data_IF_763683064520
#
_entry.id   IF_763683064520
#
_cell.length_a   1.000
_cell.length_b   1.000
_cell.length_c   1.000
_cell.angle_alpha   90.00
_cell.angle_beta   90.00
_cell.angle_gamma   90.00
#
_symmetry.space_group_name_H-M   'P 1'
#
loop_
_entity.id
_entity.type
_entity.pdbx_description
1 polymer ?
#
# COMPACT_ATOMS: atom_id res chain seq x y z
N UNK A 1 10.10 -11.50 18.43
CA UNK A 1 9.88 -10.92 16.80
C UNK A 1 10.27 -9.86 16.97
N UNK A 2 11.51 -9.97 16.23
CA UNK A 2 12.39 -8.98 16.47
C UNK A 2 11.88 -7.18 15.63
N UNK A 3 11.71 -6.29 16.48
CA UNK A 3 11.67 -4.94 16.40
C UNK A 3 11.89 -4.47 14.58
N UNK A 4 13.37 -4.58 14.39
CA UNK A 4 13.70 -4.47 12.93
C UNK A 4 12.89 -5.14 11.69
N UNK A 5 12.53 -6.45 11.90
CA UNK A 5 11.94 -7.23 11.46
C UNK A 5 10.09 -6.61 10.75
N UNK A 6 9.79 -6.37 12.02
CA UNK A 6 7.99 -5.42 11.96
C UNK A 6 8.36 -4.24 10.81
N UNK A 7 9.47 -3.46 11.46
CA UNK A 7 9.52 -2.28 10.20
C UNK A 7 9.91 -2.01 9.29
N UNK A 8 11.20 -3.16 8.50
CA UNK A 8 11.28 -3.62 7.61
C UNK A 8 10.01 -4.02 6.62
N UNK A 9 9.39 -4.55 7.39
CA UNK A 9 7.82 -5.13 6.65
C UNK A 9 7.43 -4.42 6.30
N UNK A 10 6.82 -3.11 6.75
CA UNK A 10 5.65 -2.19 6.51
C UNK A 10 6.23 -0.71 7.00
N UNK A 11 6.43 -0.35 5.86
CA UNK A 11 6.56 1.24 5.41
C UNK A 11 5.76 2.43 6.05
N UNK A 12 4.54 1.74 5.92
CA UNK A 12 3.48 2.99 6.43
C UNK A 12 3.83 2.87 8.24
N UNK A 13 4.17 1.86 8.59
CA UNK A 13 4.29 1.76 9.86
C UNK A 13 5.71 2.06 10.67
N UNK A 14 6.57 2.28 9.60
CA UNK A 14 7.82 3.07 9.55
C UNK A 14 7.58 4.66 9.83
N UNK A 15 6.81 4.97 8.49
CA UNK A 15 6.76 6.10 8.57
C UNK A 15 6.05 7.29 9.70
N UNK A 16 4.75 6.13 10.07
CA UNK A 16 4.04 6.74 11.30
C UNK A 16 5.07 6.79 12.19
N UNK A 17 6.03 6.10 12.92
CA UNK A 17 6.82 6.38 13.80
C UNK A 17 7.47 7.11 13.63
N UNK A 18 8.23 7.35 12.96
CA UNK A 18 9.35 8.44 12.47
C UNK A 18 8.61 9.78 12.27
N UNK A 19 7.51 9.86 11.96
CA UNK A 19 6.61 11.27 12.14
C UNK A 19 6.22 11.33 13.15
N UNK A 20 5.42 10.36 14.30
CA UNK A 20 5.03 11.11 15.68
C UNK A 20 7.00 11.08 16.37
N UNK A 21 7.82 10.48 16.55
CA UNK A 21 9.10 10.95 16.83
C UNK A 21 9.90 11.96 16.42
N UNK A 22 9.34 12.83 15.24
CA UNK A 22 10.02 14.04 14.90
C UNK A 22 9.13 15.05 15.85
N UNK A 23 7.79 14.52 15.70
CA UNK A 23 7.06 15.56 15.87
C UNK A 23 6.88 15.83 17.99
N UNK A 24 6.92 15.09 18.59
CA UNK A 24 7.45 14.44 20.11
C UNK A 24 8.56 15.60 20.11
N UNK A 25 9.68 15.35 19.23
CA UNK A 25 11.22 16.36 19.64
C UNK A 25 10.81 17.45 19.15
N UNK A 26 10.10 18.08 18.20
CA UNK A 26 9.77 19.54 18.13
C UNK A 26 8.73 20.07 18.66
N UNK A 27 7.99 19.39 19.40
CA UNK A 27 6.95 19.83 20.11
C UNK A 27 7.38 20.03 21.50
N UNK A 28 8.31 19.33 21.66
CA UNK A 28 8.58 19.20 23.70
C UNK A 28 9.07 20.12 24.10
N UNK A 29 10.35 20.75 22.98
CA UNK A 29 11.39 21.94 23.84
C UNK A 29 9.94 23.45 23.71
N UNK A 30 8.88 23.33 23.29
CA UNK A 30 7.77 24.64 23.56
C UNK A 30 6.98 23.55 24.51
N UNK A 31 7.06 23.01 25.49
CA UNK A 31 6.21 22.72 26.62
C UNK A 31 7.18 23.36 27.56
N UNK A 32 8.25 23.11 27.61
CA UNK A 32 9.37 23.42 28.54
C UNK A 32 9.64 25.07 28.83
N UNK A 33 9.68 25.59 27.31
CA UNK A 33 9.56 26.97 26.91
C UNK A 33 8.84 28.01 27.68
N UNK A 34 7.30 27.32 27.52
CA UNK A 34 6.37 28.01 27.75
C UNK A 34 5.79 28.07 29.52
N UNK A 35 6.33 26.83 29.81
CA UNK A 35 6.49 27.39 31.19
C UNK A 35 7.30 27.76 31.94
N UNK A 36 8.55 28.30 31.45
CA UNK A 36 9.47 28.70 31.86
C UNK A 36 9.17 31.01 31.69
N UNK A 37 8.57 30.73 30.80
CA UNK A 37 8.06 31.77 30.24
C UNK A 37 6.12 32.32 30.98
N UNK A 38 6.24 31.41 31.63
CA UNK A 38 4.70 31.64 32.45
C UNK A 38 3.88 31.38 31.91
N UNK A 39 3.56 31.29 30.67
CA UNK A 39 2.30 30.72 29.84
C UNK A 39 1.47 28.56 29.92
N UNK A 40 0.90 28.72 31.34
CA UNK A 40 1.02 27.19 31.41
C UNK A 40 -0.23 26.73 30.88
N UNK A 41 -1.19 27.13 30.80
CA UNK A 41 -2.66 26.80 29.81
C UNK A 41 -1.80 26.67 28.07
N UNK A 42 -0.84 27.31 27.45
CA UNK A 42 -0.68 27.16 26.30
C UNK A 42 0.75 26.26 26.44
N UNK A 43 1.17 25.47 27.40
CA UNK A 43 2.15 24.18 27.80
C UNK A 43 1.37 23.21 27.60
N UNK A 44 0.26 23.18 28.46
CA UNK A 44 -0.50 21.96 28.70
C UNK A 44 -1.48 22.20 27.79
N UNK A 45 -1.69 22.67 26.26
CA UNK A 45 -1.81 22.11 25.34
C UNK A 45 -1.16 21.58 24.01
N UNK A 46 0.37 22.00 24.73
CA UNK A 46 1.12 21.71 23.95
C UNK A 46 1.55 20.11 23.96
N UNK A 47 1.70 19.83 25.67
CA UNK A 47 1.40 18.89 26.24
C UNK A 47 0.35 17.66 25.27
N UNK A 48 -0.36 18.05 25.55
CA UNK A 48 -1.68 17.20 24.99
C UNK A 48 -1.82 17.06 23.58
N UNK A 49 -0.92 17.83 22.92
CA UNK A 49 -1.23 17.10 21.16
C UNK A 49 0.02 16.33 21.37
N UNK A 50 1.32 16.46 22.08
CA UNK A 50 2.36 15.07 21.82
C UNK A 50 1.60 13.84 22.35
N UNK A 51 1.29 14.31 23.11
CA UNK A 51 0.25 12.54 24.04
C UNK A 51 -0.58 12.27 22.97
N UNK A 52 -1.40 13.31 22.27
CA UNK A 52 -2.59 12.84 20.87
C UNK A 52 -1.86 12.18 19.02
N UNK A 53 -0.86 12.86 19.14
CA UNK A 53 0.20 12.16 18.37
C UNK A 53 0.79 11.42 18.50
N UNK A 54 1.04 10.03 19.67
CA UNK A 54 1.65 9.67 20.39
C UNK A 54 0.84 8.13 20.14
N UNK A 55 -0.29 8.61 20.27
CA UNK A 55 -1.26 8.02 20.06
C UNK A 55 -1.62 6.66 19.57
N UNK A 56 -1.70 7.59 18.03
CA UNK A 56 -1.71 6.55 16.70
C UNK A 56 -0.59 5.78 16.61
N UNK A 57 0.32 6.00 16.82
CA UNK A 57 1.72 4.84 16.57
C UNK A 57 1.92 3.83 17.76
N UNK A 58 1.21 4.48 19.18
CA UNK A 58 1.03 3.33 19.81
C UNK A 58 -0.12 2.08 19.75
N UNK A 59 -0.99 2.55 19.23
CA UNK A 59 -2.07 2.01 18.80
C UNK A 59 -1.54 0.96 17.52
N UNK A 60 -1.08 1.46 16.97
CA UNK A 60 -0.63 0.79 15.62
C UNK A 60 0.09 -0.20 15.81
N UNK A 61 1.03 -0.16 17.10
CA UNK A 61 1.81 -1.08 17.57
C UNK A 61 1.16 -2.42 17.97
N UNK A 62 0.17 -1.65 19.16
CA UNK A 62 -0.04 -2.82 19.76
C UNK A 62 -1.54 -3.52 19.22
N UNK A 63 -1.99 -3.46 17.84
CA UNK A 63 -3.33 -3.81 17.31
C UNK A 63 -3.07 -4.27 15.90
N UNK A 64 -2.05 -4.18 15.48
CA UNK A 64 -1.70 -4.07 14.21
C UNK A 64 -2.13 -3.59 13.05
N UNK A 65 -2.97 -2.13 13.08
CA UNK A 65 -4.15 -2.19 12.28
C UNK A 65 -3.16 -0.47 11.72
N UNK A 66 -2.53 -0.53 10.42
CA UNK A 66 -2.14 0.71 10.48
C UNK A 66 -2.32 2.04 9.73
N UNK A 67 -3.43 1.16 9.18
CA UNK A 67 -4.34 1.78 8.14
C UNK A 67 -5.45 3.02 9.01
N UNK A 68 -6.24 2.51 10.55
CA UNK A 68 -7.02 3.26 11.16
C UNK A 68 -5.96 4.12 12.04
N UNK A 69 -4.84 3.42 12.16
CA UNK A 69 -3.81 4.62 12.97
C UNK A 69 -3.43 5.70 11.83
N UNK A 70 -3.14 6.09 10.60
CA UNK A 70 -2.82 6.21 10.08
C UNK A 70 -4.11 7.32 9.75
N UNK A 71 -5.18 7.40 9.34
CA UNK A 71 -5.86 7.92 9.21
C UNK A 71 -6.41 8.87 10.70
N UNK A 72 -6.43 8.15 11.85
CA UNK A 72 -6.38 8.71 12.57
C UNK A 72 -5.70 9.79 13.44
N UNK A 73 -4.25 9.65 12.97
CA UNK A 73 -3.07 10.34 12.95
C UNK A 73 -3.33 11.64 11.92
N UNK A 74 -3.63 11.07 10.91
CA UNK A 74 -4.34 12.29 10.26
C UNK A 74 -5.08 13.53 10.29
N UNK A 75 -6.16 13.07 11.31
CA UNK A 75 -7.36 13.76 11.69
C UNK A 75 -7.26 14.64 13.12
N UNK A 76 -5.90 13.60 14.18
CA UNK A 76 -5.39 14.40 14.82
C UNK A 76 -4.72 15.28 14.60
N UNK A 77 -3.65 15.55 13.66
CA UNK A 77 -2.84 16.46 13.41
C UNK A 77 -3.55 17.81 12.29
N UNK A 78 -4.51 17.45 11.90
CA UNK A 78 -5.50 18.81 10.67
C UNK A 78 -6.40 19.27 12.31
N UNK A 79 -6.79 18.63 13.39
CA UNK A 79 -7.74 18.97 14.39
C UNK A 79 -6.68 19.97 15.63
N UNK A 80 -5.70 19.61 16.05
CA UNK A 80 -4.37 20.55 16.65
C UNK A 80 -3.92 21.35 15.77
N UNK A 81 -3.94 21.26 14.58
CA UNK A 81 -3.69 22.58 13.81
C UNK A 81 -4.49 23.62 14.16
N UNK A 82 -5.89 23.19 13.88
CA UNK A 82 -6.74 24.66 13.76
C UNK A 82 -6.95 24.16 15.75
N UNK A 83 -6.91 23.85 16.41
CA UNK A 83 -7.22 24.24 17.74
C UNK A 83 -6.14 25.37 17.93
N UNK A 84 -4.25 24.83 17.67
CA UNK A 84 -3.32 25.92 17.88
C UNK A 84 -3.81 27.18 17.34
N UNK A 85 -4.08 26.88 16.48
CA UNK A 85 -4.60 28.34 15.52
C UNK A 85 -5.72 29.33 16.46
N UNK A 86 -6.42 28.52 16.94
CA UNK A 86 -7.32 29.75 17.86
C UNK A 86 -6.45 30.08 19.26
N UNK A 87 -5.36 29.33 19.72
CA UNK A 87 -4.59 29.41 21.30
C UNK A 87 -3.26 30.49 21.03
N UNK A 88 -2.71 30.27 19.30
CA UNK A 88 -1.41 30.61 19.49
C UNK A 88 -0.85 31.54 18.29
N UNK A 89 -2.30 32.06 18.33
CA UNK A 89 -2.34 33.20 17.00
C UNK A 89 -1.62 32.61 15.74
N UNK A 90 -0.95 33.74 15.18
CA UNK A 90 -0.02 33.12 13.86
C UNK A 90 1.05 32.09 13.86
N UNK A 91 1.61 31.60 14.73
CA UNK A 91 2.19 30.76 15.10
C UNK A 91 2.03 29.20 14.72
N UNK A 92 0.74 29.17 14.61
CA UNK A 92 -0.01 27.81 13.97
C UNK A 92 0.18 27.87 12.52
N UNK A 93 0.09 28.90 11.88
CA UNK A 93 0.29 29.27 10.26
C UNK A 93 1.55 28.02 9.69
N UNK A 94 2.72 28.32 10.94
CA UNK A 94 3.69 27.29 10.69
C UNK A 94 3.55 25.82 10.25
N UNK A 95 2.48 25.36 11.35
CA UNK A 95 2.77 23.98 11.95
C UNK A 95 1.62 23.89 10.69
N UNK A 96 1.00 24.20 9.63
CA UNK A 96 -0.26 23.61 9.20
C UNK A 96 0.29 23.38 7.68
N UNK A 97 1.50 23.99 7.39
CA UNK A 97 2.34 23.31 6.24
C UNK A 97 3.07 22.02 6.56
N UNK A 98 3.13 21.48 7.87
CA UNK A 98 3.71 20.47 8.29
C UNK A 98 2.65 19.19 8.21
N UNK A 99 1.50 20.15 8.84
CA UNK A 99 0.43 19.28 8.71
C UNK A 99 -0.10 18.58 7.30
N UNK A 100 0.24 19.47 6.14
CA UNK A 100 -0.17 19.19 4.86
C UNK A 100 0.62 18.14 4.34
N UNK A 101 1.71 18.16 4.27
CA UNK A 101 2.98 17.42 4.23
C UNK A 101 2.71 15.99 4.86
N UNK A 102 2.76 15.86 5.49
CA UNK A 102 2.25 14.80 6.86
C UNK A 102 1.06 13.99 6.72
N UNK A 103 -0.53 14.66 6.49
CA UNK A 103 -1.00 13.98 5.34
C UNK A 103 -0.93 13.37 4.21
N UNK A 104 -0.31 13.89 3.44
CA UNK A 104 -0.14 13.43 2.12
C UNK A 104 0.62 11.91 2.09
N UNK A 105 1.57 12.23 3.17
CA UNK A 105 2.56 10.73 3.51
C UNK A 105 1.87 9.23 4.08
N UNK A 106 1.08 9.73 4.76
CA UNK A 106 -0.18 8.90 5.57
C UNK A 106 -0.92 8.56 5.39
N UNK A 107 -1.64 9.21 4.75
CA UNK A 107 -3.59 9.08 3.91
C UNK A 107 -3.21 8.48 2.37
N UNK A 108 -3.85 7.93 1.86
CA UNK A 108 -4.05 8.17 0.19
C UNK A 108 -4.50 9.28 -0.05
N UNK A 109 -3.89 9.33 -1.43
CA UNK A 109 -4.33 11.38 -1.49
C UNK A 109 -5.67 12.28 -1.69
N UNK A 110 -6.90 11.19 -2.13
CA UNK A 110 -8.00 11.89 -1.61
C UNK A 110 -8.35 11.97 -0.26
N UNK A 111 -7.90 11.45 0.61
CA UNK A 111 -8.32 11.39 1.79
C UNK A 111 -7.21 12.73 2.45
N UNK A 112 -5.71 12.93 2.14
CA UNK A 112 -4.83 13.76 2.60
C UNK A 112 -5.50 15.32 1.94
N UNK A 113 -5.86 15.30 0.65
CA UNK A 113 -6.63 16.36 -0.01
C UNK A 113 -7.89 17.04 0.44
N UNK A 114 -8.78 16.17 1.63
CA UNK A 114 -10.07 16.34 1.97
C UNK A 114 -9.62 16.65 2.85
N UNK A 115 -8.55 16.31 3.94
CA UNK A 115 -7.86 17.06 5.46
C UNK A 115 -7.20 18.29 4.81
N UNK A 116 -6.27 18.17 3.74
CA UNK A 116 -6.19 19.72 3.64
C UNK A 116 -6.93 20.35 3.27
N UNK A 117 -7.88 19.86 2.56
CA UNK A 117 -9.02 21.82 2.49
C UNK A 117 -9.36 22.15 3.66
N UNK A 118 -9.88 21.46 4.13
CA UNK A 118 -10.65 21.33 5.71
C UNK A 118 -9.58 22.26 6.30
N UNK A 119 -8.31 21.84 6.45
CA UNK A 119 -7.34 22.78 7.11
C UNK A 119 -7.17 24.09 6.58
N UNK A 120 -7.00 24.10 5.48
CA UNK A 120 -6.69 25.58 4.97
C UNK A 120 -7.75 26.10 4.35
N UNK A 121 -8.79 25.90 4.49
CA UNK A 121 -10.28 26.72 4.32
C UNK A 121 -10.13 26.70 6.14
N UNK A 122 -10.30 26.14 6.83
CA UNK A 122 -10.58 26.54 8.43
C UNK A 122 -9.63 27.94 8.37
N UNK A 123 -8.44 27.44 8.25
CA UNK A 123 -7.44 28.59 8.67
C UNK A 123 -7.48 29.85 8.03
N UNK A 124 -8.22 29.78 6.61
CA UNK A 124 -8.91 31.31 5.83
C UNK A 124 -10.00 32.08 6.42
N UNK A 125 -11.23 31.67 7.32
CA UNK A 125 -12.04 31.72 8.05
C UNK A 125 -11.92 32.20 9.21
N UNK A 126 -10.74 32.24 9.60
CA UNK A 126 -10.59 32.50 11.24
C UNK A 126 -10.44 33.93 11.18
N UNK A 127 -11.42 34.86 11.81
CA UNK A 127 -10.66 36.06 11.96
C UNK A 127 -9.45 36.66 12.39
N UNK A 128 -8.85 37.65 12.17
CA UNK A 128 -7.73 38.04 13.32
C UNK A 128 -6.13 36.91 13.09
N UNK A 129 -6.49 36.17 12.01
CA UNK A 129 -5.32 35.51 11.63
C UNK A 129 -3.82 35.92 10.94
N UNK A 130 -4.72 36.70 9.80
CA UNK A 130 -3.76 37.60 9.21
C UNK A 130 -3.58 38.90 9.22
N UNK A 131 -2.79 39.48 9.11
CA UNK A 131 -2.76 41.02 9.62
C UNK A 131 -3.03 41.71 8.16
N UNK A 132 -2.48 41.18 6.80
CA UNK A 132 -2.14 41.83 6.45
C UNK A 132 -3.04 41.11 4.64
N UNK A 133 -3.68 41.54 3.75
CA UNK A 133 -3.99 40.76 2.58
C UNK A 133 -2.92 39.87 1.90
N UNK A 134 -1.80 41.04 2.11
CA UNK A 134 -0.17 40.49 1.38
C UNK A 134 -0.37 38.98 2.31
N UNK A 135 -0.25 38.67 3.67
CA UNK A 135 -0.27 37.34 4.39
C UNK A 135 -1.00 36.39 3.97
N UNK A 136 -1.96 36.88 3.73
CA UNK A 136 -3.37 35.58 3.81
C UNK A 136 -3.22 35.19 2.05
N UNK A 137 -3.01 36.32 1.33
CA UNK A 137 -2.52 35.82 0.11
C UNK A 137 -1.31 35.01 -0.13
N UNK A 138 -0.34 35.49 0.43
CA UNK A 138 1.38 34.40 0.62
C UNK A 138 0.47 32.91 1.23
N UNK A 139 0.11 33.14 2.51
CA UNK A 139 -0.24 31.69 2.69
C UNK A 139 -1.02 30.81 2.01
N UNK A 140 -2.19 31.55 1.29
CA UNK A 140 -2.79 30.62 0.30
C UNK A 140 -2.15 30.06 -0.98
N UNK A 141 -1.36 31.27 -1.51
CA UNK A 141 -0.63 30.83 -2.76
C UNK A 141 0.70 29.43 -2.34
N UNK A 142 1.21 29.66 -0.66
CA UNK A 142 2.00 28.48 -0.83
C UNK A 142 1.20 27.27 0.00
N UNK A 143 0.27 27.40 0.28
CA UNK A 143 -0.57 25.84 1.13
C UNK A 143 -1.01 25.44 -0.24
N UNK A 144 -1.42 26.18 -1.53
CA UNK A 144 -1.36 25.64 -2.65
C UNK A 144 -0.53 24.72 -3.71
N UNK A 145 0.57 25.40 -3.38
CA UNK A 145 1.75 25.05 -4.59
C UNK A 145 2.16 23.75 -3.40
N UNK A 146 2.35 23.94 -2.13
CA UNK A 146 2.47 22.93 -1.62
C UNK A 146 1.42 21.40 -1.50
N UNK A 147 0.15 21.77 -1.82
CA UNK A 147 -0.60 20.88 -1.50
C UNK A 147 -0.56 20.16 -3.33
N UNK A 148 -0.54 21.22 -4.70
CA UNK A 148 0.19 20.77 -5.54
C UNK A 148 1.31 19.68 -5.79
N UNK A 149 2.51 20.49 -5.34
CA UNK A 149 3.30 19.61 -4.86
C UNK A 149 3.26 17.89 -4.31
N UNK A 150 3.06 17.81 -3.11
CA UNK A 150 2.31 17.02 -2.21
C UNK A 150 1.37 15.98 -3.20
N UNK A 151 0.58 16.63 -3.74
CA UNK A 151 -0.67 15.57 -4.26
C UNK A 151 0.34 14.92 -5.75
N UNK A 152 1.22 15.19 -6.07
CA UNK A 152 2.15 14.81 -7.39
C UNK A 152 2.72 14.00 -6.99
N UNK A 153 3.11 14.04 -5.96
CA UNK A 153 4.61 13.20 -5.21
C UNK A 153 3.90 11.90 -5.06
N UNK A 154 2.65 12.03 -3.97
CA UNK A 154 1.69 11.29 -3.67
C UNK A 154 1.49 10.00 -4.84
N UNK A 155 0.97 11.02 -6.01
CA UNK A 155 0.42 10.24 -6.96
C UNK A 155 1.73 9.40 -7.88
N UNK A 156 3.31 9.94 -8.27
CA UNK A 156 4.12 9.36 -8.56
C UNK A 156 4.55 8.42 -7.62
N UNK A 157 4.46 7.78 -6.23
CA UNK A 157 4.89 7.36 -5.63
C UNK A 157 3.80 6.18 -5.57
N UNK A 158 2.61 6.20 -5.43
CA UNK A 158 1.32 5.21 -6.19
C UNK A 158 2.14 4.22 -7.02
N UNK A 159 2.01 5.51 -8.15
CA UNK A 159 2.84 4.69 -9.61
C UNK A 159 3.80 3.56 -9.70
N UNK A 160 4.92 4.31 -8.81
CA UNK A 160 6.14 3.80 -8.63
C UNK A 160 5.86 2.59 -7.76
N UNK A 161 5.10 2.31 -6.82
CA UNK A 161 4.56 1.22 -5.94
C UNK A 161 4.14 0.01 -6.98
N UNK A 162 3.10 0.59 -7.71
CA UNK A 162 2.50 -0.58 -8.48
C UNK A 162 3.21 -1.05 -9.92
N UNK A 163 3.95 -0.25 -10.42
CA UNK A 163 4.94 -0.74 -11.34
C UNK A 163 6.37 -1.40 -10.39
N UNK A 164 7.09 -1.39 -9.26
CA UNK A 164 7.48 -2.32 -8.59
C UNK A 164 6.60 -3.21 -8.22
N UNK A 165 5.43 -3.76 -8.04
CA UNK A 165 4.87 -4.74 -7.79
C UNK A 165 4.60 -5.40 -9.23
N UNK A 166 4.37 -4.56 -10.25
CA UNK A 166 4.36 -5.20 -11.28
C UNK A 166 5.19 -5.93 -12.14
N UNK A 167 6.71 -5.47 -11.32
CA UNK A 167 7.85 -6.22 -11.80
C UNK A 167 8.14 -7.25 -10.93
N UNK A 168 7.53 -7.27 -9.70
CA UNK A 168 7.78 -8.66 -8.73
C UNK A 168 6.65 -9.35 -8.80
N UNK A 169 5.69 -9.41 -9.83
CA UNK A 169 5.00 -10.77 -9.84
C UNK A 169 5.30 -11.63 -11.17
N UNK A 170 6.88 -11.27 -11.78
CA UNK A 170 7.01 -12.04 -12.69
C UNK A 170 8.86 -12.52 -11.83
N UNK A 171 9.06 -14.14 -12.72
CA UNK A 171 9.58 -14.55 -12.28
C UNK A 171 11.11 -13.95 -13.23
N UNK A 172 12.10 -13.59 -12.78
CA UNK A 172 13.27 -13.00 -13.97
C UNK A 172 13.98 -13.43 -14.59
N UNK A 173 13.84 -15.15 -14.38
CA UNK A 173 14.58 -15.75 -15.01
C UNK A 173 13.70 -16.33 -16.49
N UNK A 174 12.40 -16.74 -16.02
CA UNK A 174 11.80 -17.28 -17.16
C UNK A 174 10.68 -16.03 -17.70
N UNK A 175 10.82 -15.08 -17.17
CA UNK A 175 9.29 -14.00 -17.26
C UNK A 175 7.94 -14.39 -16.95
N UNK A 176 7.70 -16.16 -16.45
CA UNK A 176 6.57 -16.59 -15.99
C UNK A 176 6.03 -15.58 -14.52
N UNK A 177 4.91 -16.19 -14.63
CA UNK A 177 3.93 -15.38 -13.44
C UNK A 177 4.66 -16.01 -12.06
N UNK A 178 5.10 -15.45 -11.28
CA UNK A 178 5.52 -15.96 -9.85
C UNK A 178 4.43 -16.50 -8.99
N UNK A 179 4.58 -16.90 -7.63
CA UNK A 179 3.74 -17.38 -7.22
C UNK A 179 2.68 -16.14 -6.57
N UNK A 180 2.94 -15.30 -6.50
CA UNK A 180 1.97 -13.89 -6.20
C UNK A 180 1.11 -13.51 -7.08
N UNK A 181 1.61 -13.59 -8.58
CA UNK A 181 0.87 -13.26 -9.90
C UNK A 181 -0.36 -15.18 -9.53
N UNK A 182 0.34 -15.70 -9.41
CA UNK A 182 -0.63 -16.81 -8.99
C UNK A 182 -1.73 -16.94 -8.33
N UNK A 183 -1.59 -16.67 -6.81
CA UNK A 183 -2.13 -16.71 -6.08
C UNK A 183 -3.46 -15.56 -6.31
N UNK A 184 -2.86 -14.31 -6.48
CA UNK A 184 -3.87 -13.10 -7.54
C UNK A 184 -4.88 -13.96 -8.37
N UNK A 185 -4.25 -14.47 -9.74
CA UNK A 185 -4.98 -14.92 -10.86
C UNK A 185 -6.07 -15.82 -9.92
N UNK A 186 -5.57 -16.85 -9.00
CA UNK A 186 -6.30 -17.66 -8.95
C UNK A 186 -7.56 -17.44 -7.63
N UNK A 187 -7.04 -16.34 -6.95
CA UNK A 187 -8.34 -15.66 -5.89
C UNK A 187 -8.97 -15.27 -7.48
N UNK A 188 -8.86 -14.27 -8.02
CA UNK A 188 -10.04 -13.52 -9.16
C UNK A 188 -10.64 -14.92 -9.80
N UNK A 189 -10.20 -16.21 -10.36
CA UNK A 189 -10.85 -16.97 -11.06
C UNK A 189 -12.07 -17.52 -9.99
N UNK A 190 -11.84 -17.82 -8.87
CA UNK A 190 -12.70 -18.44 -7.93
C UNK A 190 -13.73 -17.13 -7.37
N UNK A 191 -13.42 -15.88 -7.30
CA UNK A 191 -14.39 -15.09 -7.18
C UNK A 191 -15.60 -15.10 -8.35
N UNK A 192 -14.82 -14.98 -9.51
CA UNK A 192 -15.80 -14.87 -10.55
C UNK A 192 -16.56 -16.23 -10.62
N UNK A 193 -16.02 -17.51 -10.31
CA UNK A 193 -16.69 -18.72 -10.37
C UNK A 193 -17.67 -18.80 -9.18
N UNK A 194 -17.74 -18.06 -7.75
CA UNK A 194 -19.04 -17.95 -7.17
C UNK A 194 -19.72 -17.17 -8.13
N UNK A 195 -19.98 -16.10 -8.75
CA UNK A 195 -20.79 -15.63 -9.73
C UNK A 195 -21.26 -16.05 -10.78
N UNK A 196 -20.22 -16.90 -11.37
CA UNK A 196 -20.69 -17.49 -12.50
C UNK A 196 -20.30 -18.92 -12.52
N UNK A 197 -20.37 -20.37 -12.33
CA UNK A 197 -20.58 -21.27 -12.42
C UNK A 197 -19.79 -21.85 -13.02
N UNK A 198 -18.60 -22.31 -13.19
CA UNK A 198 -17.77 -22.75 -14.17
C UNK A 198 -16.49 -23.44 -14.06
N UNK A 199 -16.68 -24.87 -14.59
CA UNK A 199 -15.37 -25.93 -14.13
C UNK A 199 -14.40 -25.15 -14.22
N UNK A 200 -13.44 -25.64 -13.48
CA UNK A 200 -12.03 -24.79 -13.44
C UNK A 200 -11.35 -25.67 -13.18
N UNK A 201 -9.78 -25.81 -13.50
CA UNK A 201 -9.00 -27.26 -13.61
C UNK A 201 -7.28 -26.33 -13.29
N UNK A 202 -7.09 -26.51 -12.36
CA UNK A 202 -5.25 -26.09 -12.06
C UNK A 202 -4.67 -27.26 -12.01
N UNK A 203 -3.27 -26.83 -13.31
CA UNK A 203 -2.33 -27.80 -13.41
C UNK A 203 -0.98 -27.41 -12.67
N UNK A 204 -0.23 -28.53 -12.18
CA UNK A 204 0.97 -28.27 -11.45
C UNK A 204 2.02 -29.01 -12.23
N UNK A 205 3.02 -28.72 -12.73
CA UNK A 205 4.10 -29.21 -13.32
C UNK A 205 5.83 -29.22 -12.31
N UNK A 206 6.07 -30.47 -12.95
CA UNK A 206 7.31 -31.08 -12.13
C UNK A 206 8.32 -31.19 -13.01
N UNK A 207 8.98 -31.04 -13.51
CA UNK A 207 10.39 -31.28 -14.24
C UNK A 207 11.03 -32.62 -13.60
N UNK A 208 10.86 -33.52 -13.80
CA UNK A 208 11.81 -34.66 -13.13
C UNK A 208 13.59 -34.73 -12.94
N UNK A 209 13.95 -34.90 -12.45
CA UNK A 209 15.63 -35.02 -12.41
C UNK A 209 16.09 -33.76 -12.73
N UNK A 210 15.48 -32.66 -12.54
CA UNK A 210 16.00 -31.37 -13.01
C UNK A 210 17.66 -30.99 -12.14
N UNK A 211 17.50 -31.51 -11.01
CA UNK A 211 18.77 -31.13 -10.03
C UNK A 211 20.14 -32.03 -11.15
N UNK A 212 19.94 -33.24 -11.86
CA UNK A 212 21.00 -34.19 -12.66
C UNK A 212 21.44 -33.38 -13.79
N UNK A 213 20.22 -32.77 -14.37
CA UNK A 213 20.47 -31.77 -15.66
C UNK A 213 22.04 -31.12 -15.09
N UNK A 214 21.29 -29.84 -13.83
CA UNK A 214 21.98 -29.08 -13.46
C UNK A 214 23.31 -29.34 -12.97
N UNK A 215 23.65 -30.47 -12.03
CA UNK A 215 25.16 -31.26 -12.03
C UNK A 215 25.98 -32.03 -13.24
N UNK A 216 25.27 -31.98 -14.09
CA UNK A 216 25.97 -32.37 -15.57
C UNK A 216 26.24 -31.46 -16.64
N UNK A 217 25.16 -30.38 -16.29
CA UNK A 217 25.71 -29.58 -17.93
C UNK A 217 26.18 -27.88 -17.24
N UNK A 218 25.75 -27.69 -15.90
CA UNK A 218 26.10 -26.29 -15.18
C UNK A 218 24.41 -25.56 -15.01
N UNK A 219 24.24 -24.89 -13.92
CA UNK A 219 23.30 -24.24 -14.11
C UNK A 219 22.78 -23.17 -15.05
N UNK A 220 23.62 -22.89 -15.87
CA UNK A 220 23.42 -21.90 -16.98
C UNK A 220 22.46 -22.90 -18.47
N UNK A 221 22.97 -24.38 -18.06
CA UNK A 221 21.91 -25.20 -19.12
C UNK A 221 21.05 -25.61 -18.41
N UNK A 222 20.72 -25.42 -17.06
CA UNK A 222 19.47 -25.68 -16.56
C UNK A 222 18.22 -24.30 -16.89
N UNK A 223 18.53 -23.64 -16.44
CA UNK A 223 18.64 -21.99 -17.31
C UNK A 223 17.99 -21.45 -18.51
N UNK A 224 18.29 -22.27 -19.54
CA UNK A 224 17.91 -22.59 -20.99
C UNK A 224 16.77 -23.75 -20.94
N UNK A 225 16.87 -24.34 -20.08
CA UNK A 225 15.68 -25.48 -20.25
C UNK A 225 14.66 -24.77 -19.69
N UNK A 226 14.37 -24.49 -18.12
CA UNK A 226 13.32 -23.07 -17.48
C UNK A 226 13.12 -22.51 -18.24
N UNK A 227 13.56 -21.48 -19.47
CA UNK A 227 12.98 -21.07 -20.51
C UNK A 227 12.52 -21.28 -21.84
N UNK A 228 13.21 -22.99 -21.75
CA UNK A 228 12.57 -23.05 -23.13
C UNK A 228 11.31 -24.09 -22.39
N UNK A 229 10.97 -24.34 -21.69
CA UNK A 229 9.67 -24.85 -21.32
C UNK A 229 8.89 -24.37 -20.71
N UNK A 230 9.50 -22.54 -20.01
CA UNK A 230 7.99 -22.12 -19.87
C UNK A 230 7.53 -21.24 -21.29
N UNK A 231 8.46 -21.03 -22.17
CA UNK A 231 8.36 -20.68 -23.61
C UNK A 231 6.93 -21.65 -24.25
N UNK A 232 7.42 -23.11 -23.92
CA UNK A 232 6.26 -24.43 -24.99
C UNK A 232 5.17 -24.50 -24.30
N UNK A 233 4.80 -24.07 -22.99
CA UNK A 233 4.02 -24.32 -21.68
C UNK A 233 3.21 -22.90 -22.73
N UNK A 234 3.81 -21.83 -22.40
CA UNK A 234 2.92 -20.68 -22.91
C UNK A 234 2.23 -20.37 -24.15
N UNK A 235 3.25 -21.66 -25.33
CA UNK A 235 2.84 -21.77 -26.80
C UNK A 235 1.52 -22.04 -26.99
N UNK A 236 1.74 -23.14 -26.21
CA UNK A 236 0.36 -24.30 -25.96
C UNK A 236 -0.54 -24.05 -25.05
N UNK A 237 -0.86 -23.27 -24.19
CA UNK A 237 -1.79 -22.51 -23.75
C UNK A 237 -2.76 -21.65 -24.17
N UNK A 238 -1.80 -20.80 -25.20
CA UNK A 238 -2.72 -19.99 -26.43
C UNK A 238 -2.94 -20.10 -27.11
N UNK A 239 -2.85 -21.99 -27.80
CA UNK A 239 -3.24 -22.40 -29.13
C UNK A 239 -4.49 -22.41 -28.32
N UNK A 240 -4.52 -23.11 -27.46
CA UNK A 240 -5.84 -24.28 -26.86
C UNK A 240 -6.52 -22.68 -26.37
N UNK A 241 -6.66 -22.27 -26.20
CA UNK A 241 -7.81 -20.81 -25.80
C UNK A 241 -7.90 -19.89 -27.32
N UNK A 242 -7.13 -19.89 -28.06
CA UNK A 242 -7.64 -19.22 -29.37
C UNK A 242 -8.37 -20.03 -30.16
N UNK A 243 -8.02 -21.69 -29.92
CA UNK A 243 -9.13 -22.95 -31.03
C UNK A 243 -10.59 -23.05 -30.17
N UNK A 244 -10.50 -22.55 -28.78
CA UNK A 244 -11.85 -22.42 -28.37
C UNK A 244 -12.41 -21.50 -29.03
N UNK A 245 -11.99 -20.44 -28.95
CA UNK A 245 -12.94 -19.32 -29.41
C UNK A 245 -13.04 -19.41 -30.95
N UNK A 246 -12.66 -20.21 -31.87
CA UNK A 246 -12.81 -20.59 -32.69
C UNK A 246 -13.74 -21.77 -33.08
N UNK A 247 -14.08 -22.38 -31.93
CA UNK A 247 -15.02 -23.57 -31.95
C UNK A 247 -16.37 -22.69 -32.04
N UNK A 248 -16.97 -21.23 -30.98
CA UNK A 248 -17.69 -21.60 -30.99
C UNK A 248 -18.74 -19.82 -31.23
N UNK A 249 -18.10 -19.71 -32.98
CA UNK A 249 -18.93 -18.83 -33.97
C UNK A 249 -20.49 -19.54 -34.16
N UNK A 250 -20.78 -20.32 -33.74
CA UNK A 250 -22.03 -20.84 -34.38
C UNK A 250 -23.26 -20.86 -33.12
N UNK A 251 -23.01 -20.40 -32.18
CA UNK A 251 -24.16 -20.08 -31.12
C UNK A 251 -24.19 -19.26 -30.26
N UNK A 252 -25.31 -18.08 -30.04
CA UNK A 252 -25.10 -17.05 -29.39
C UNK A 252 -24.75 -17.02 -27.75
N UNK A 253 -23.70 -17.50 -27.59
CA UNK A 253 -23.44 -17.04 -25.93
C UNK A 253 -22.35 -16.07 -25.70
N UNK A 254 -22.22 -14.94 -25.43
CA UNK A 254 -20.89 -14.01 -25.54
C UNK A 254 -20.61 -14.36 -23.94
N UNK A 255 -19.43 -14.73 -23.68
CA UNK A 255 -18.60 -15.56 -22.38
C UNK A 255 -17.60 -14.90 -22.53
N UNK A 256 -17.45 -13.91 -22.45
CA UNK A 256 -15.70 -13.02 -22.83
C UNK A 256 -14.99 -13.20 -21.36
N UNK A 257 -14.52 -14.23 -20.85
CA UNK A 257 -13.68 -14.41 -19.68
C UNK A 257 -12.73 -14.97 -20.15
N UNK A 258 -11.37 -14.31 -20.38
CA UNK A 258 -10.26 -14.92 -20.44
C UNK A 258 -9.91 -15.37 -19.47
N UNK A 259 -9.63 -17.29 -20.05
CA UNK A 259 -9.23 -18.53 -18.75
C UNK A 259 -7.81 -18.03 -18.31
N UNK A 260 -7.76 -16.62 -16.57
CA UNK A 260 -6.23 -16.67 -16.74
C UNK A 260 -5.53 -17.94 -16.43
N UNK A 261 -4.70 -17.61 -17.84
CA UNK A 261 -3.31 -18.66 -17.79
C UNK A 261 -2.53 -18.60 -16.49
N UNK A 262 -2.98 -20.17 -16.08
CA UNK A 262 -2.15 -20.51 -15.02
C UNK A 262 -0.53 -20.31 -14.10
N UNK A 263 -0.75 -19.10 -13.04
CA UNK A 263 -0.04 -19.71 -12.13
C UNK A 263 1.07 -20.97 -11.95
N UNK A 264 2.36 -20.25 -12.13
CA UNK A 264 3.30 -20.76 -11.38
C UNK A 264 3.86 -20.54 -10.36
N UNK A 265 3.40 -20.98 -9.09
CA UNK A 265 3.90 -20.95 -7.70
C UNK A 265 5.71 -21.60 -7.87
N UNK A 266 6.75 -20.77 -7.54
CA UNK A 266 7.88 -20.89 -6.90
C UNK A 266 7.94 -22.66 -6.79
N UNK A 267 9.20 -22.79 -7.27
CA UNK A 267 10.13 -24.06 -7.08
C UNK A 267 11.20 -23.97 -6.11
N UNK A 268 10.84 -24.15 -4.79
CA UNK A 268 11.47 -24.91 -3.86
C UNK A 268 11.29 -26.70 -3.59
N UNK A 269 12.26 -27.37 -3.38
CA UNK A 269 12.24 -28.39 -3.11
C UNK A 269 12.02 -28.66 -1.65
N UNK A 270 10.69 -29.50 -1.30
CA UNK A 270 10.23 -29.94 -0.27
C UNK A 270 9.05 -31.28 -0.42
N UNK A 271 9.39 -32.04 -0.51
CA UNK A 271 8.98 -33.45 -1.22
C UNK A 271 7.92 -33.46 0.20
N UNK A 272 6.26 -33.29 0.26
CA UNK A 272 5.46 -34.15 0.78
C UNK A 272 4.40 -34.48 -0.30
N UNK A 273 4.04 -35.95 -0.18
CA UNK A 273 3.10 -36.91 -0.72
C UNK A 273 1.91 -36.39 0.28
N UNK A 274 0.50 -36.03 -0.28
CA UNK A 274 -0.57 -36.19 -0.04
C UNK A 274 -1.08 -36.96 -1.11
N UNK A 275 -0.87 -38.22 -0.14
CA UNK A 275 -2.17 -39.02 -0.64
C UNK A 275 -3.79 -38.91 0.32
N UNK A 276 -4.48 -38.92 -0.65
CA UNK A 276 -5.77 -38.15 0.02
C UNK A 276 -7.08 -38.57 -0.99
N UNK A 277 -7.85 -39.72 -1.05
CA UNK A 277 -8.82 -40.10 -1.88
C UNK A 277 -10.10 -38.95 -1.27
N UNK A 278 -10.66 -37.63 -1.99
CA UNK A 278 -12.21 -37.65 -1.78
C UNK A 278 -12.80 -38.40 -2.61
N UNK A 279 -13.41 -39.37 -2.05
CA UNK A 279 -14.47 -40.37 -2.87
C UNK A 279 -16.06 -39.43 -2.42
N UNK A 280 -16.41 -38.66 -3.13
CA UNK A 280 -18.23 -38.46 -3.36
C UNK A 280 -18.99 -39.55 -2.81
N UNK A 281 -20.11 -38.97 -1.40
CA UNK A 281 -20.86 -40.15 -1.29
C UNK A 281 -22.08 -39.63 -1.99
N UNK A 282 -22.25 -40.98 -2.70
CA UNK A 282 -23.85 -41.05 -3.33
C UNK A 282 -24.51 -41.27 -2.05
N UNK A 283 -25.49 -40.88 -2.48
CA UNK A 283 -27.41 -40.59 -1.08
C UNK A 283 -28.20 -40.55 -2.15
N UNK A 284 -29.09 -41.71 -1.66
CA UNK A 284 -30.53 -41.82 -2.04
C UNK A 284 -31.46 -41.27 -2.15
#
# INVERSE_FOLDING_TARGET
>A
MDIAGRLKGNFQLTMLMVLGGCSVLGISPFVVLRLATGEPGKALLNLGIVLAICAAPAYAWRTGRVQRAAVAMGLVNTLCCLVVSLVFDRQALLWSYLAIVTNFILLDRRGAMGLSLVLVAGLLVQVGMFESVIEMTSYAVTTLLLSIYSYASAYRNELQQARLASLATRDPLTGAGNRRLMEEDLNAAIAANQREPTPMTLGILDIDHFKSVNDLYGHEAGDRVLKTLVETVQRTLRRSTESTASAERSSSWSCQAPIPAMAFASWRASTRRCEGSCAAPEGR
#
